data_IF_792586506082
#
_entry.id   IF_792586506082
#
_cell.length_a   1.000
_cell.length_b   1.000
_cell.length_c   1.000
_cell.angle_alpha   90.00
_cell.angle_beta   90.00
_cell.angle_gamma   90.00
#
_symmetry.space_group_name_H-M   'P 1'
#
loop_
_entity.id
_entity.type
_entity.pdbx_description
1 polymer ?
#
# COMPACT_ATOMS: atom_id res chain seq x y z
N UNK A 1 19.15 8.59 16.36
CA UNK A 1 18.49 8.62 14.92
C UNK A 1 17.97 8.15 13.80
N UNK A 2 18.86 7.24 13.02
CA UNK A 2 18.69 6.42 11.99
C UNK A 2 18.05 5.04 12.63
N UNK A 3 18.33 4.90 13.95
CA UNK A 3 17.98 3.43 14.63
C UNK A 3 16.66 3.62 14.79
N UNK A 4 15.99 4.93 15.82
CA UNK A 4 14.92 5.23 16.16
C UNK A 4 13.78 5.15 14.63
N UNK A 5 14.66 5.85 13.54
CA UNK A 5 13.19 5.78 12.16
C UNK A 5 13.28 4.42 12.01
N UNK A 6 13.95 3.31 11.51
CA UNK A 6 13.83 1.77 11.50
C UNK A 6 12.95 1.27 12.11
N UNK A 7 12.71 1.71 13.56
CA UNK A 7 12.22 1.07 14.53
C UNK A 7 10.64 1.41 14.45
N UNK A 8 10.78 3.24 14.15
CA UNK A 8 9.15 3.11 13.82
C UNK A 8 8.80 2.64 12.31
N UNK A 9 9.65 2.64 11.35
CA UNK A 9 8.95 1.93 9.93
C UNK A 9 8.95 0.06 10.35
N UNK A 10 9.26 -0.30 11.13
CA UNK A 10 9.16 -1.56 11.61
C UNK A 10 8.24 -1.91 12.38
N UNK A 11 8.08 -0.96 13.56
CA UNK A 11 6.57 -1.37 14.37
C UNK A 11 5.73 -0.94 13.19
N UNK A 12 5.14 0.40 12.70
CA UNK A 12 4.18 0.59 11.59
C UNK A 12 4.27 -0.59 10.87
N UNK A 13 4.95 -1.37 10.19
CA UNK A 13 4.46 -2.17 9.14
C UNK A 13 4.28 -3.52 10.06
N UNK A 14 4.81 -3.60 11.23
CA UNK A 14 4.04 -4.92 12.03
C UNK A 14 2.67 -4.78 12.38
N UNK A 15 2.33 -3.52 12.81
CA UNK A 15 0.97 -3.20 13.32
C UNK A 15 0.29 -3.03 11.67
N UNK A 16 1.16 -3.07 10.69
CA UNK A 16 -0.32 -3.10 9.20
C UNK A 16 -0.55 -4.10 9.22
N UNK A 17 0.55 -5.31 9.18
CA UNK A 17 0.12 -6.88 8.88
C UNK A 17 -0.60 -7.22 10.14
N UNK A 18 -0.46 -7.03 11.45
CA UNK A 18 -1.23 -7.22 12.24
C UNK A 18 -2.85 -6.89 12.22
N UNK A 19 -2.83 -5.90 11.71
CA UNK A 19 -4.00 -4.98 11.23
C UNK A 19 -4.72 -5.88 10.58
N UNK A 20 -4.34 -5.73 8.93
CA UNK A 20 -4.42 -6.75 7.82
C UNK A 20 -5.69 -7.94 8.26
N UNK A 21 -4.54 -8.73 8.64
CA UNK A 21 -5.03 -10.01 8.90
C UNK A 21 -5.96 -10.29 10.03
N UNK A 22 -5.67 -9.54 11.18
CA UNK A 22 -6.66 -9.40 12.35
C UNK A 22 -7.62 -8.83 12.13
N UNK A 23 -8.19 -8.16 11.37
CA UNK A 23 -9.52 -7.88 10.94
C UNK A 23 -10.67 -8.74 10.46
N UNK A 24 -9.58 -9.70 9.39
CA UNK A 24 -10.14 -11.01 8.70
C UNK A 24 -10.96 -11.50 9.60
N UNK A 25 -10.81 -11.74 11.25
CA UNK A 25 -11.33 -12.68 11.92
C UNK A 25 -13.10 -12.22 12.27
N UNK A 26 -13.18 -11.17 11.98
CA UNK A 26 -14.31 -10.10 12.34
C UNK A 26 -15.09 -10.14 11.32
N UNK A 27 -14.98 -10.05 10.09
CA UNK A 27 -15.26 -10.41 8.93
C UNK A 27 -16.57 -11.30 8.81
N UNK A 28 -17.95 -10.71 8.61
CA UNK A 28 -19.07 -11.64 8.18
C UNK A 28 -19.55 -12.05 7.46
N UNK A 29 -20.22 -10.65 7.04
CA UNK A 29 -21.22 -10.81 5.61
C UNK A 29 -19.64 -10.12 4.28
N UNK A 30 -19.33 -10.72 3.56
CA UNK A 30 -18.32 -10.80 2.45
C UNK A 30 -19.05 -10.34 1.03
N UNK A 31 -18.72 -9.10 0.27
CA UNK A 31 -19.56 -8.95 -0.78
C UNK A 31 -18.26 -8.99 -2.18
N UNK A 32 -19.17 -9.44 -3.06
CA UNK A 32 -18.11 -9.41 -4.40
C UNK A 32 -17.98 -7.90 -4.98
N UNK A 33 -17.06 -7.94 -4.99
CA UNK A 33 -16.44 -6.56 -5.81
C UNK A 33 -16.14 -6.79 -7.34
N UNK A 34 -16.70 -8.16 -8.03
CA UNK A 34 -15.85 -8.36 -9.76
C UNK A 34 -17.45 -7.53 -10.51
N UNK A 35 -16.42 -7.37 -11.06
CA UNK A 35 -17.72 -6.46 -12.45
C UNK A 35 -16.98 -7.11 -13.70
N UNK A 36 -18.01 -6.87 -14.57
CA UNK A 36 -17.76 -7.40 -16.14
C UNK A 36 -16.10 -6.48 -16.96
N UNK A 37 -16.30 -5.26 -16.62
CA UNK A 37 -14.86 -4.82 -16.94
C UNK A 37 -13.22 -5.48 -16.41
N UNK A 38 -13.24 -6.21 -15.45
CA UNK A 38 -12.47 -6.64 -15.31
C UNK A 38 -11.77 -8.33 -16.05
N UNK A 39 -13.30 -8.58 -16.11
CA UNK A 39 -12.78 -9.84 -17.36
C UNK A 39 -12.10 -9.29 -18.50
N UNK A 40 -11.91 -7.93 -18.36
CA UNK A 40 -11.25 -7.40 -20.21
C UNK A 40 -9.97 -7.23 -19.95
N UNK A 41 -9.87 -7.04 -18.28
CA UNK A 41 -8.13 -7.35 -17.98
C UNK A 41 -7.41 -8.66 -18.26
N UNK A 42 -6.11 -8.54 -18.74
CA UNK A 42 -6.06 -9.91 -18.94
C UNK A 42 -4.72 -10.52 -17.62
N UNK A 43 -4.96 -11.77 -17.44
CA UNK A 43 -4.20 -12.36 -16.62
C UNK A 43 -2.72 -12.41 -16.64
N UNK A 44 -1.36 -11.76 -15.84
CA UNK A 44 -0.39 -11.86 -16.66
C UNK A 44 0.29 -12.26 -15.10
N UNK A 45 0.41 -13.80 -14.70
CA UNK A 45 1.22 -14.41 -13.80
C UNK A 45 2.60 -13.78 -13.22
N UNK A 46 3.82 -13.19 -14.10
CA UNK A 46 4.69 -12.92 -14.21
C UNK A 46 4.77 -11.86 -13.27
N UNK A 47 3.71 -10.88 -13.77
CA UNK A 47 3.50 -9.80 -13.23
C UNK A 47 3.22 -9.75 -11.34
N UNK A 48 3.42 -11.39 -11.11
CA UNK A 48 3.89 -11.41 -9.45
C UNK A 48 4.97 -10.28 -8.89
N UNK A 49 5.85 -10.57 -9.75
CA UNK A 49 7.28 -9.76 -9.46
C UNK A 49 7.13 -8.72 -9.02
N UNK A 50 6.44 -7.74 -10.00
CA UNK A 50 6.69 -6.04 -9.37
C UNK A 50 5.44 -6.26 -8.38
N UNK A 51 4.55 -6.62 -8.53
CA UNK A 51 3.17 -6.85 -6.90
C UNK A 51 4.01 -7.24 -5.79
N UNK A 52 4.98 -8.00 -5.59
CA UNK A 52 6.23 -8.58 -4.56
C UNK A 52 7.01 -7.18 -4.28
N UNK A 53 7.22 -6.16 -5.21
CA UNK A 53 8.20 -5.12 -5.10
C UNK A 53 7.56 -4.02 -4.03
N UNK A 54 6.18 -4.19 -3.58
CA UNK A 54 5.88 -3.56 -3.35
C UNK A 54 5.72 -3.90 -2.16
N UNK A 55 6.35 -4.79 -1.67
CA UNK A 55 6.62 -4.96 0.18
C UNK A 55 8.57 -4.54 0.46
N UNK A 56 9.18 -4.43 0.02
CA UNK A 56 10.45 -3.86 -0.19
C UNK A 56 10.68 -2.41 -0.20
N UNK A 57 9.66 -1.64 -1.26
CA UNK A 57 9.06 -0.49 -1.33
C UNK A 57 8.79 0.45 -0.25
N UNK A 58 7.54 0.21 0.26
CA UNK A 58 7.26 0.51 1.45
C UNK A 58 8.06 0.90 3.21
N UNK A 59 8.92 -0.78 2.86
CA UNK A 59 10.13 -0.38 4.14
C UNK A 59 11.42 0.11 3.69
N UNK A 60 11.66 0.53 2.70
CA UNK A 60 12.85 1.48 1.85
C UNK A 60 12.39 2.61 1.67
N UNK A 61 11.54 2.89 0.84
CA UNK A 61 11.41 4.71 0.65
C UNK A 61 10.99 5.71 1.40
N UNK A 62 10.40 5.34 2.50
CA UNK A 62 10.40 6.53 3.63
C UNK A 62 11.46 6.74 4.08
N UNK A 63 12.63 5.78 4.73
CA UNK A 63 13.97 6.28 5.24
C UNK A 63 14.48 7.07 4.13
N UNK A 64 14.50 6.88 2.47
CA UNK A 64 15.20 7.49 1.45
C UNK A 64 14.97 9.14 1.91
N UNK A 65 13.02 9.24 1.71
CA UNK A 65 12.18 10.50 2.05
C UNK A 65 13.23 11.47 3.11
N UNK A 66 13.25 10.25 4.54
CA UNK A 66 14.06 10.85 5.75
C UNK A 66 15.32 11.90 5.14
N UNK A 67 16.03 10.88 4.78
CA UNK A 67 17.51 11.60 4.21
C UNK A 67 17.19 12.70 3.39
N UNK A 68 16.27 13.08 2.70
CA UNK A 68 15.56 14.20 1.80
C UNK A 68 15.42 15.39 2.41
N UNK A 69 14.34 14.69 3.14
CA UNK A 69 13.23 15.90 3.78
C UNK A 69 12.68 15.24 5.08
N UNK A 70 13.08 15.68 6.02
CA UNK A 70 12.45 14.96 7.61
C UNK A 70 10.56 15.58 7.21
N UNK A 71 10.43 16.75 6.84
CA UNK A 71 8.65 17.14 6.98
C UNK A 71 8.40 16.33 5.91
N UNK A 72 8.54 15.80 4.88
CA UNK A 72 8.25 15.09 3.82
C UNK A 72 8.05 13.32 4.38
N UNK A 73 8.87 12.96 5.31
CA UNK A 73 8.59 11.71 5.73
C UNK A 73 7.97 12.04 6.89
N UNK A 74 7.83 13.10 7.81
CA UNK A 74 6.47 12.93 8.70
C UNK A 74 5.63 13.10 8.54
N UNK A 75 4.84 13.68 7.04
CA UNK A 75 3.64 13.49 6.70
C UNK A 75 2.84 12.33 5.93
N UNK A 76 4.08 11.02 5.30
CA UNK A 76 4.36 10.24 4.75
C UNK A 76 3.58 9.40 5.85
N UNK A 77 4.43 9.62 6.85
CA UNK A 77 4.38 8.38 8.46
C UNK A 77 2.73 8.81 8.81
N UNK A 78 2.53 10.23 8.67
CA UNK A 78 1.06 10.37 9.64
C UNK A 78 -0.28 9.92 8.70
N UNK A 79 0.46 10.04 6.66
CA UNK A 79 -1.04 9.99 5.89
C UNK A 79 -0.92 8.06 6.02
N UNK A 80 0.17 7.23 6.00
CA UNK A 80 0.09 6.30 6.12
C UNK A 80 -0.62 5.31 7.36
N UNK A 81 -0.51 6.06 8.62
CA UNK A 81 -1.56 5.49 9.24
C UNK A 81 -2.94 5.69 9.33
N UNK A 82 -2.91 6.57 8.87
CA UNK A 82 -4.53 7.32 8.61
C UNK A 82 -4.71 6.10 7.46
N UNK A 83 -4.45 6.08 5.84
CA UNK A 83 -4.68 4.58 5.50
C UNK A 83 -5.03 3.65 5.73
N UNK A 84 -3.96 3.13 6.82
CA UNK A 84 -4.21 1.56 7.84
C UNK A 84 -5.01 1.79 8.28
N UNK A 85 -5.63 2.87 9.35
CA UNK A 85 -7.10 2.91 9.73
C UNK A 85 -8.11 2.41 8.98
N UNK A 86 -7.99 3.72 8.01
CA UNK A 86 -9.52 3.92 7.38
C UNK A 86 -9.85 2.61 6.48
N UNK A 87 -8.57 2.10 5.99
CA UNK A 87 -8.65 0.66 5.37
C UNK A 87 -9.43 -0.16 5.90
N UNK A 88 -8.78 -0.40 7.71
CA UNK A 88 -9.19 -1.64 8.42
C UNK A 88 -10.27 -1.20 8.91
N UNK A 89 -10.74 -0.20 9.31
CA UNK A 89 -12.32 0.52 9.67
C UNK A 89 -13.47 0.11 8.21
N UNK A 90 -12.92 0.14 6.55
CA UNK A 90 -13.52 -0.14 5.64
C UNK A 90 -13.96 -1.70 5.48
N UNK A 91 -12.78 -2.33 5.92
CA UNK A 91 -12.69 -4.01 5.81
C UNK A 91 -13.64 -5.17 6.76
N UNK A 92 -13.66 -3.97 7.87
CA UNK A 92 -14.69 -4.18 9.04
C UNK A 92 -15.80 -4.00 8.46
N UNK A 93 -16.37 -3.18 8.22
CA UNK A 93 -17.45 -2.49 7.83
C UNK A 93 -18.35 -2.76 6.29
N UNK A 94 -17.35 -2.97 5.55
CA UNK A 94 -17.51 -3.45 4.69
C UNK A 94 -16.60 -4.56 3.78
N UNK A 95 -16.58 -5.76 4.36
CA UNK A 95 -15.63 -6.62 4.12
C UNK A 95 -16.25 -7.27 2.18
N UNK A 96 -14.74 -6.60 1.37
CA UNK A 96 -14.81 -7.24 -0.06
C UNK A 96 -14.06 -8.38 -0.38
N UNK A 97 -14.55 -9.30 -1.14
CA UNK A 97 -13.74 -10.64 -1.96
C UNK A 97 -14.42 -10.25 -3.21
N UNK A 98 -13.32 -11.57 -4.02
CA UNK A 98 -13.78 -11.63 -5.49
C UNK A 98 -12.98 -13.33 -5.75
N UNK A 99 -13.60 -13.97 -6.53
CA UNK A 99 -12.94 -14.91 -7.19
C UNK A 99 -11.76 -15.01 -8.46
N UNK A 100 -10.76 -15.23 -7.84
CA UNK A 100 -9.51 -15.19 -8.55
C UNK A 100 -9.33 -16.79 -9.46
N UNK A 101 -8.94 -16.07 -10.58
CA UNK A 101 -8.72 -17.24 -11.71
C UNK A 101 -7.70 -18.54 -10.94
N UNK A 102 -7.89 -19.28 -11.76
CA UNK A 102 -6.61 -20.62 -10.73
C UNK A 102 -5.13 -20.12 -11.81
N UNK A 103 -4.34 -20.18 -11.31
CA UNK A 103 -2.84 -19.53 -11.61
C UNK A 103 -2.49 -20.64 -13.03
N UNK A 104 -1.95 -20.89 -13.77
CA UNK A 104 -1.67 -21.74 -14.93
C UNK A 104 -0.71 -22.20 -14.40
N UNK A 105 0.00 -23.90 -14.81
CA UNK A 105 1.15 -24.32 -14.74
C UNK A 105 2.31 -24.34 -15.04
N UNK A 106 3.74 -24.01 -13.87
CA UNK A 106 4.69 -23.92 -14.32
C UNK A 106 5.23 -22.35 -13.62
N UNK A 107 6.28 -21.75 -14.01
CA UNK A 107 7.21 -20.83 -12.54
C UNK A 107 6.76 -19.95 -11.77
N UNK A 108 6.11 -19.19 -12.78
CA UNK A 108 5.25 -18.41 -12.39
C UNK A 108 3.82 -18.34 -11.70
N UNK A 109 3.22 -19.22 -12.35
CA UNK A 109 1.58 -19.83 -11.93
C UNK A 109 2.33 -20.36 -10.51
N UNK A 110 3.24 -21.19 -10.36
CA UNK A 110 3.21 -21.63 -9.03
C UNK A 110 3.83 -20.94 -8.25
N UNK A 111 4.84 -19.79 -8.51
CA UNK A 111 4.96 -18.62 -7.65
C UNK A 111 3.63 -17.92 -7.30
N UNK A 112 2.46 -17.39 -8.21
CA UNK A 112 1.35 -16.96 -8.06
C UNK A 112 0.19 -17.60 -7.20
N UNK A 113 0.80 -19.38 -7.11
CA UNK A 113 -0.22 -20.58 -6.11
C UNK A 113 0.32 -20.01 -4.89
N UNK A 114 1.52 -19.49 -4.52
CA UNK A 114 2.18 -19.20 -3.52
C UNK A 114 2.00 -17.52 -2.66
N UNK A 115 1.49 -16.96 -3.34
CA UNK A 115 1.43 -15.72 -3.22
C UNK A 115 -0.40 -15.74 -2.91
N UNK A 116 -1.29 -16.29 -3.70
CA UNK A 116 -2.72 -16.53 -3.42
C UNK A 116 -3.00 -17.47 -2.47
N UNK A 117 -1.76 -18.22 -1.44
CA UNK A 117 -1.77 -18.80 -0.49
C UNK A 117 -1.58 -18.40 1.09
N UNK A 118 -0.82 -17.52 0.59
CA UNK A 118 -0.29 -15.95 1.86
C UNK A 118 -1.62 -15.13 2.20
N UNK A 119 -2.45 -15.26 1.34
CA UNK A 119 -3.88 -14.10 1.21
C UNK A 119 -4.98 -15.05 0.78
N UNK A 120 -4.80 -16.78 1.52
CA UNK A 120 -5.41 -18.06 1.05
C UNK A 120 -7.37 -17.06 1.00
N UNK A 121 -7.62 -16.50 1.73
CA UNK A 121 -8.87 -15.84 2.08
C UNK A 121 -9.81 -15.36 0.87
N UNK A 122 -8.65 -14.78 0.39
CA UNK A 122 -8.72 -13.41 -0.40
C UNK A 122 -9.42 -11.72 -0.01
N UNK A 123 -9.45 -11.84 1.03
CA UNK A 123 -10.66 -10.82 1.57
C UNK A 123 -9.61 -9.19 1.70
N UNK A 124 -10.33 -8.52 2.28
CA UNK A 124 -9.67 -7.05 2.24
C UNK A 124 -9.10 -6.38 0.39
N UNK A 125 -10.61 -6.43 -0.09
CA UNK A 125 -10.01 -6.19 -1.45
C UNK A 125 -10.12 -4.90 -1.77
N UNK A 126 -11.36 -4.52 -1.21
CA UNK A 126 -11.53 -2.71 -1.43
C UNK A 126 -11.43 -1.91 -0.01
N UNK A 127 -10.75 -0.82 0.18
CA UNK A 127 -9.88 -0.26 -1.23
C UNK A 127 -8.74 -0.69 -0.71
N UNK A 128 -7.87 -0.92 -2.02
CA UNK A 128 -6.53 -1.50 -1.86
C UNK A 128 -5.46 -0.87 -1.61
N UNK A 129 -4.80 -1.26 -0.48
CA UNK A 129 -4.02 -0.82 0.59
C UNK A 129 -2.49 -0.63 -0.45
N UNK A 130 -2.20 -1.61 -1.67
CA UNK A 130 -1.00 -1.49 -2.43
C UNK A 130 -1.52 -0.45 -3.25
N UNK A 131 -2.58 -0.26 -3.62
CA UNK A 131 -2.52 0.90 -4.56
C UNK A 131 -2.94 2.40 -3.73
N UNK A 132 -3.60 2.57 -2.75
CA UNK A 132 -2.96 3.79 -1.87
C UNK A 132 -1.58 4.39 -1.20
N UNK A 133 -1.21 3.25 -0.83
CA UNK A 133 0.25 3.50 -0.28
C UNK A 133 0.93 3.57 -1.97
N UNK A 134 0.94 3.26 -2.78
CA UNK A 134 1.70 3.52 -4.15
C UNK A 134 1.34 5.23 -4.47
N UNK A 135 -0.17 5.66 -4.63
CA UNK A 135 -0.44 6.59 -4.90
C UNK A 135 0.40 8.06 -3.83
N UNK A 136 0.32 7.45 -2.44
CA UNK A 136 1.31 8.19 -1.54
C UNK A 136 2.80 8.19 -1.79
N UNK A 137 3.08 7.15 -2.55
CA UNK A 137 4.65 6.69 -2.90
C UNK A 137 4.79 8.03 -3.70
N UNK A 138 3.90 8.34 -4.86
CA UNK A 138 3.92 8.69 -6.06
C UNK A 138 4.14 10.17 -5.46
N UNK A 139 2.84 10.93 -5.21
CA UNK A 139 2.58 12.06 -4.66
C UNK A 139 4.07 12.72 -4.12
N UNK A 140 4.54 12.04 -2.78
CA UNK A 140 5.59 12.54 -2.04
C UNK A 140 6.66 12.55 -2.85
N UNK A 141 7.00 11.67 -3.71
CA UNK A 141 8.38 11.81 -4.55
C UNK A 141 8.42 12.53 -5.20
N UNK A 142 6.68 13.46 -5.75
CA UNK A 142 6.91 14.54 -6.80
C UNK A 142 7.25 15.76 -5.58
N UNK A 143 6.75 15.95 -4.30
CA UNK A 143 6.33 17.00 -3.48
C UNK A 143 7.61 17.20 -2.10
N UNK A 144 8.69 16.17 -2.64
CA UNK A 144 9.75 15.77 -1.51
C UNK A 144 10.97 16.54 -1.85
N UNK A 145 11.37 18.15 -1.58
CA UNK A 145 12.16 18.99 -1.95
C UNK A 145 13.66 17.85 -1.89
N UNK A 146 14.30 18.66 -2.63
CA UNK A 146 15.79 17.77 -2.96
C UNK A 146 15.87 16.37 -3.62
N UNK A 147 14.53 15.86 -3.86
CA UNK A 147 14.42 14.20 -4.09
C UNK A 147 15.79 14.28 -5.15
N UNK A 148 16.54 13.09 -5.49
CA UNK A 148 17.26 13.18 -6.63
C UNK A 148 16.32 12.84 -8.03
N UNK A 149 16.37 13.07 -9.19
CA UNK A 149 15.66 13.31 -10.31
C UNK A 149 15.59 11.23 -10.28
N UNK A 150 16.70 10.58 -10.41
CA UNK A 150 16.76 9.06 -11.17
C UNK A 150 15.96 8.29 -9.96
N UNK A 151 16.26 8.82 -8.58
CA UNK A 151 15.45 8.19 -7.49
C UNK A 151 13.73 8.24 -7.57
N UNK A 152 12.95 9.65 -7.89
CA UNK A 152 11.83 10.01 -8.31
C UNK A 152 11.52 8.75 -9.48
N UNK A 153 12.40 9.00 -10.44
CA UNK A 153 11.75 8.80 -11.75
C UNK A 153 11.57 6.61 -11.03
N UNK A 154 12.97 6.06 -10.81
CA UNK A 154 12.75 4.99 -10.33
C UNK A 154 11.63 4.25 -9.24
N UNK A 155 11.70 5.04 -8.57
CA UNK A 155 10.56 4.89 -7.98
C UNK A 155 8.80 5.31 -8.16
N UNK A 156 8.75 6.25 -9.07
CA UNK A 156 7.43 6.64 -9.38
C UNK A 156 7.14 4.98 -10.68
N UNK A 157 7.82 5.08 -11.14
CA UNK A 157 7.65 4.01 -11.91
C UNK A 157 7.70 2.48 -11.27
N UNK A 158 7.76 1.71 -10.45
CA UNK A 158 8.02 0.87 -9.20
C UNK A 158 6.48 1.02 -9.46
N UNK A 159 6.22 2.32 -8.66
CA UNK A 159 5.00 2.21 -7.63
C UNK A 159 3.85 2.09 -8.75
N UNK A 160 3.79 3.00 -9.96
CA UNK A 160 3.24 2.47 -11.28
C UNK A 160 3.20 1.15 -11.73
N UNK A 161 4.35 0.37 -11.60
CA UNK A 161 4.05 -1.33 -11.73
C UNK A 161 3.04 -1.68 -11.15
N UNK A 162 3.43 -1.69 -9.53
CA UNK A 162 2.71 -2.22 -8.43
C UNK A 162 1.30 -1.85 -8.88
N UNK A 163 0.52 -0.45 -8.92
CA UNK A 163 -0.82 -0.66 -9.29
C UNK A 163 -1.19 -1.60 -10.38
N UNK A 164 -0.36 -1.60 -11.64
CA UNK A 164 -0.69 -2.44 -12.74
C UNK A 164 -0.81 -3.58 -12.54
N UNK A 165 0.19 -4.08 -11.63
CA UNK A 165 0.29 -5.88 -11.45
C UNK A 165 -0.74 -6.45 -10.16
N UNK A 166 -1.53 -5.37 -9.43
CA UNK A 166 -2.24 -6.01 -8.66
C UNK A 166 -3.89 -6.17 -9.65
N UNK A 167 -3.67 -5.65 -10.62
CA UNK A 167 -4.74 -5.91 -11.21
C UNK A 167 -4.26 -7.64 -12.58
N UNK A 168 -3.21 -7.18 -12.52
CA UNK A 168 -2.76 -8.20 -14.09
C UNK A 168 -2.83 -9.41 -12.98
N UNK A 169 -2.27 -9.60 -12.09
CA UNK A 169 -2.10 -11.00 -10.97
C UNK A 169 -3.41 -11.07 -10.32
N UNK A 170 -4.51 -10.54 -10.56
CA UNK A 170 -5.73 -10.78 -10.01
C UNK A 170 -5.65 -10.49 -8.64
N UNK A 171 -5.00 -9.68 -7.96
CA UNK A 171 -4.94 -9.74 -6.44
C UNK A 171 -6.35 -8.80 -6.17
N UNK A 172 -6.39 -7.94 -7.00
CA UNK A 172 -7.37 -6.53 -6.84
C UNK A 172 -8.13 -6.37 -8.36
N UNK A 173 -9.59 -5.85 -8.01
CA UNK A 173 -10.29 -5.42 -9.29
C UNK A 173 -10.17 -4.18 -9.19
N UNK A 174 -10.67 -3.63 -10.44
CA UNK A 174 -10.50 -2.03 -10.80
C UNK A 174 -11.29 -1.29 -9.31
N UNK A 175 -12.22 -1.79 -9.24
CA UNK A 175 -13.11 -0.99 -7.86
C UNK A 175 -12.47 -1.27 -6.49
N UNK A 176 -11.31 -1.72 -6.91
CA UNK A 176 -10.58 -1.21 -5.23
C UNK A 176 -9.31 -0.89 -5.35
N UNK A 177 -8.88 -0.73 -6.95
CA UNK A 177 -7.80 0.95 -7.29
C UNK A 177 -8.38 1.89 -7.47
N UNK A 178 -9.94 1.71 -7.79
CA UNK A 178 -10.70 3.38 -8.07
C UNK A 178 -11.28 3.81 -6.20
N UNK A 179 -11.41 2.51 -5.57
CA UNK A 179 -11.60 3.15 -4.24
C UNK A 179 -10.41 3.95 -3.22
N UNK A 180 -9.21 3.01 -3.69
CA UNK A 180 -7.86 4.04 -2.92
C UNK A 180 -7.60 5.00 -3.48
N UNK A 181 -8.84 5.86 -4.27
CA UNK A 181 -7.95 7.05 -4.83
C UNK A 181 -8.75 8.41 -3.74
N UNK A 182 -9.82 8.23 -3.30
CA UNK A 182 -10.58 8.99 -2.51
C UNK A 182 -9.94 8.13 -1.03
N UNK A 183 -9.45 7.10 -0.44
CA UNK A 183 -8.79 6.81 0.60
C UNK A 183 -7.41 7.31 0.72
N UNK A 184 -6.92 7.40 0.03
CA UNK A 184 -5.52 8.42 -0.25
C UNK A 184 -5.73 9.72 0.11
N UNK A 185 -6.46 10.48 -0.84
CA UNK A 185 -6.62 11.83 -1.04
C UNK A 185 -7.10 12.42 0.28
N UNK A 186 -7.94 11.76 1.25
CA UNK A 186 -8.39 11.88 2.44
C UNK A 186 -7.63 11.86 3.62
N UNK A 187 -6.86 10.64 3.25
CA UNK A 187 -5.65 10.29 4.09
C UNK A 187 -4.99 11.45 4.22
N UNK A 188 -4.14 11.50 2.82
CA UNK A 188 -3.15 12.71 2.85
C UNK A 188 -3.38 14.03 2.96
N UNK A 189 -4.09 14.68 3.14
CA UNK A 189 -5.03 15.97 3.60
C UNK A 189 -5.03 16.04 5.39
N UNK A 190 -5.55 14.89 5.72
CA UNK A 190 -5.64 14.86 7.19
C UNK A 190 -3.99 14.41 7.66
N UNK A 191 -3.28 13.07 7.03
CA UNK A 191 -1.62 13.06 7.43
C UNK A 191 -0.85 14.74 7.48
N UNK A 192 -1.12 15.28 6.03
CA UNK A 192 -0.56 16.75 6.14
C UNK A 192 -0.83 17.73 7.53
N UNK A 193 -2.53 17.88 7.92
CA UNK A 193 -2.33 18.47 8.70
C UNK A 193 -2.19 17.92 10.51
N UNK A 194 -2.08 16.48 10.34
CA UNK A 194 -1.46 16.13 11.26
C UNK A 194 0.51 16.42 11.28
N UNK A 195 0.89 15.89 10.43
CA UNK A 195 2.39 16.69 10.36
C UNK A 195 2.56 18.27 10.50
N UNK A 196 1.78 18.89 9.77
CA UNK A 196 2.02 20.40 10.45
C UNK A 196 1.59 20.39 11.96
N UNK A 197 1.00 20.33 12.96
CA UNK A 197 0.84 20.14 14.32
C UNK A 197 1.97 19.42 15.08
N UNK A 198 2.22 17.91 14.37
CA UNK A 198 3.41 17.76 15.16
C UNK A 198 4.64 17.28 15.19
N UNK A 199 5.32 17.92 13.95
CA UNK A 199 6.31 17.88 13.26
C UNK A 199 7.85 18.10 14.39
N UNK A 200 7.20 19.13 15.51
CA UNK A 200 8.47 19.95 16.25
C UNK A 200 8.48 18.63 17.29
N UNK A 201 7.57 18.28 17.49
CA UNK A 201 7.01 16.91 18.63
C UNK A 201 7.83 15.52 17.91
N UNK A 202 7.66 15.62 16.82
CA UNK A 202 8.55 14.68 16.08
C UNK A 202 10.06 14.81 15.80
N UNK A 203 10.38 15.73 15.46
CA UNK A 203 11.88 15.87 15.48
C UNK A 203 12.85 15.89 16.70
N UNK A 204 11.88 16.25 17.93
CA UNK A 204 12.42 16.04 19.45
C UNK A 204 12.32 14.50 19.97
N UNK A 205 11.54 13.65 19.28
CA UNK A 205 11.60 12.15 19.73
C UNK A 205 12.47 11.81 18.50
N UNK A 206 13.01 11.86 17.47
CA UNK A 206 13.75 11.27 16.65
C UNK A 206 15.44 11.33 17.26
N UNK A 207 15.11 12.77 17.85
CA UNK A 207 16.46 13.38 18.25
C UNK A 207 17.09 14.35 17.43
N UNK A 208 16.30 15.15 16.73
CA UNK A 208 17.06 16.21 15.86
C UNK A 208 16.55 17.55 16.09
#
# INVERSE_FOLDING_TARGET
>A
MFKKLVLVQAILLFFQILLYFGCELFQRRIHDVKRPVDAKIPFFPWTVLPYCFWFPLIAVYPLVVFQTDPYSYCSYLMTMVIEIVFSVACYLIYPTSFQRPVPPDGFWGDFMKLIYHGSYRGLNCAPSLHCSSCFLIICTSFICVGMNPWIRIVTVSIAVMIVLSTLTTKQHTLIDVLTAVPLFLISRILGIMLADQYYVQFLTFIGK
#
